data_IF_438618877351
#
_entry.id   IF_438618877351
#
_cell.length_a   1.000
_cell.length_b   1.000
_cell.length_c   1.000
_cell.angle_alpha   90.00
_cell.angle_beta   90.00
_cell.angle_gamma   90.00
#
_symmetry.space_group_name_H-M   'P 1'
#
loop_
_entity.id
_entity.type
_entity.pdbx_description
1 polymer ?
#
# COMPACT_ATOMS: atom_id res chain seq x y z
N UNK A 1 -1.56 41.61 46.75
CA UNK A 1 -1.01 40.22 46.66
C UNK A 1 -1.88 39.74 45.38
N UNK A 2 -1.31 39.76 44.37
CA UNK A 2 -2.15 39.28 43.15
C UNK A 2 -1.31 38.91 41.57
N UNK A 3 -0.79 38.11 42.28
CA UNK A 3 -0.12 37.35 40.96
C UNK A 3 0.29 36.06 41.42
N UNK A 4 -0.66 34.89 41.49
CA UNK A 4 -0.10 33.12 41.34
C UNK A 4 -1.32 32.88 41.02
N UNK A 5 -1.63 32.94 39.80
CA UNK A 5 -2.85 32.14 39.34
C UNK A 5 -3.03 31.74 37.87
N UNK A 6 -1.93 32.10 36.64
CA UNK A 6 -1.66 31.49 35.73
C UNK A 6 -0.15 30.52 35.24
N UNK A 7 0.26 30.28 36.39
CA UNK A 7 1.14 29.40 36.33
C UNK A 7 0.97 27.63 35.84
N UNK A 8 -0.79 27.33 36.42
CA UNK A 8 -1.11 26.17 36.60
C UNK A 8 -1.78 25.37 34.65
N UNK A 9 -1.46 26.22 33.63
CA UNK A 9 -2.03 25.59 32.46
C UNK A 9 -0.93 24.79 32.42
N UNK A 10 -1.12 23.56 32.59
CA UNK A 10 -0.18 22.34 32.23
C UNK A 10 -1.19 22.33 30.97
N UNK A 11 0.31 22.35 29.83
CA UNK A 11 -0.58 21.53 28.52
C UNK A 11 -1.14 20.35 28.86
N UNK A 12 -2.40 19.78 28.15
CA UNK A 12 -2.77 18.21 28.32
C UNK A 12 -1.57 17.98 27.88
N UNK A 13 -0.46 16.77 28.07
CA UNK A 13 -0.05 15.88 27.33
C UNK A 13 -1.23 15.01 27.05
N UNK A 14 -0.84 15.42 25.29
CA UNK A 14 -1.57 13.98 24.24
C UNK A 14 -1.59 13.25 24.54
N UNK A 15 -2.59 12.26 25.53
CA UNK A 15 -2.02 10.75 26.04
C UNK A 15 -3.23 10.39 24.95
N UNK A 16 -2.37 9.37 24.40
CA UNK A 16 -2.97 8.34 23.34
C UNK A 16 -3.22 8.59 22.15
N UNK A 17 -2.44 9.55 21.38
CA UNK A 17 -1.84 9.24 19.83
C UNK A 17 -0.89 8.11 20.24
N UNK A 18 -1.35 6.92 19.71
CA UNK A 18 -0.31 5.91 18.94
C UNK A 18 -0.25 6.86 17.49
N UNK A 19 0.70 7.53 17.14
CA UNK A 19 1.25 7.76 15.98
C UNK A 19 1.73 6.24 15.49
N UNK A 20 0.63 6.18 14.34
CA UNK A 20 0.94 5.15 13.65
C UNK A 20 2.27 5.52 12.12
N UNK A 21 3.58 5.28 12.29
CA UNK A 21 4.52 5.66 12.07
C UNK A 21 3.94 4.71 10.68
N UNK A 22 4.10 5.31 9.42
CA UNK A 22 4.12 4.88 7.85
C UNK A 22 5.73 5.35 7.92
N UNK A 23 6.31 4.63 7.17
CA UNK A 23 7.57 4.19 6.89
C UNK A 23 7.47 4.51 5.30
N UNK A 24 7.05 3.65 5.08
CA UNK A 24 6.99 3.42 3.27
C UNK A 24 5.14 3.10 2.88
N UNK A 25 4.94 4.06 2.14
CA UNK A 25 3.56 3.99 0.88
C UNK A 25 3.36 3.88 0.01
N UNK A 26 2.64 2.49 -0.29
CA UNK A 26 2.72 1.78 -1.68
C UNK A 26 1.22 1.62 -2.31
N UNK A 27 1.22 2.67 -3.52
CA UNK A 27 0.27 3.19 -4.10
C UNK A 27 0.01 2.85 -5.12
N UNK A 28 -0.95 1.78 -5.67
CA UNK A 28 -1.31 0.97 -7.10
C UNK A 28 -2.34 1.79 -7.64
N UNK A 29 -2.70 2.01 -8.73
CA UNK A 29 -3.31 2.55 -9.16
C UNK A 29 -3.84 2.91 -10.40
N UNK A 30 -5.40 2.31 -11.15
CA UNK A 30 -5.60 2.45 -12.84
C UNK A 30 -6.45 3.48 -12.81
N UNK A 31 -7.56 3.49 -14.17
CA UNK A 31 -8.28 4.36 -14.69
C UNK A 31 -9.11 4.28 -13.20
N UNK A 32 -9.74 5.24 -13.40
CA UNK A 32 -11.42 5.46 -11.90
C UNK A 32 -12.42 4.64 -12.77
N UNK A 33 -13.23 4.18 -12.81
CA UNK A 33 -14.18 4.11 -12.42
C UNK A 33 -14.43 2.50 -13.22
N UNK A 34 -12.85 2.04 -13.83
CA UNK A 34 -12.47 1.00 -14.89
C UNK A 34 -13.09 -0.38 -14.15
N UNK A 35 -13.28 -1.50 -14.79
CA UNK A 35 -14.60 -2.58 -14.39
C UNK A 35 -13.39 -3.47 -13.95
N UNK A 36 -12.20 -3.58 -14.47
CA UNK A 36 -11.24 -4.79 -14.36
C UNK A 36 -10.31 -4.53 -12.93
N UNK A 37 -9.99 -5.50 -12.01
CA UNK A 37 -9.81 -5.43 -10.89
C UNK A 37 -7.86 -6.00 -10.65
N UNK A 38 -7.33 -5.14 -10.34
CA UNK A 38 -6.17 -5.48 -9.59
C UNK A 38 -5.96 -5.48 -8.74
N UNK A 39 -4.78 -6.43 -8.34
CA UNK A 39 -4.07 -6.45 -6.81
C UNK A 39 -2.74 -6.26 -6.40
N UNK A 40 -2.55 -5.56 -5.02
CA UNK A 40 -1.16 -5.24 -4.97
C UNK A 40 -0.81 -6.56 -3.87
N UNK A 41 0.40 -7.05 -4.57
CA UNK A 41 1.28 -7.96 -3.84
C UNK A 41 2.48 -7.48 -3.32
N UNK A 42 2.71 -7.68 -1.82
CA UNK A 42 3.94 -7.48 -1.32
C UNK A 42 4.44 -8.09 -0.38
N UNK A 43 5.51 -8.29 -0.62
CA UNK A 43 6.55 -9.19 -0.04
C UNK A 43 7.50 -8.35 0.91
N UNK A 44 7.58 -8.85 2.20
CA UNK A 44 8.80 -8.12 3.03
C UNK A 44 9.88 -8.90 2.99
N UNK A 45 10.78 -8.28 3.40
CA UNK A 45 12.53 -9.08 3.44
C UNK A 45 12.37 -10.48 4.31
N UNK A 46 11.40 -10.97 5.08
CA UNK A 46 11.26 -12.30 6.01
C UNK A 46 10.46 -13.07 4.87
N UNK A 47 9.79 -12.55 4.10
CA UNK A 47 9.03 -13.39 3.07
C UNK A 47 7.09 -13.35 3.21
N UNK A 48 7.08 -12.29 4.71
CA UNK A 48 5.59 -12.11 4.94
C UNK A 48 5.06 -11.08 3.46
N UNK A 49 3.67 -12.08 3.41
CA UNK A 49 3.02 -11.42 2.16
C UNK A 49 1.80 -10.87 2.34
N UNK A 50 1.70 -9.40 1.95
CA UNK A 50 0.14 -8.88 2.14
C UNK A 50 -0.38 -8.98 0.85
N UNK A 51 -1.83 -9.17 0.67
CA UNK A 51 -2.37 -9.20 -0.52
C UNK A 51 -3.88 -8.90 0.19
N UNK A 52 -5.03 -9.37 -0.89
CA UNK A 52 -6.76 -9.20 -0.20
C UNK A 52 -7.24 -10.23 0.29
N UNK A 53 -6.33 -11.18 0.74
CA UNK A 53 -7.00 -12.08 1.71
C UNK A 53 -5.99 -12.19 3.09
N UNK A 54 -4.52 -11.56 3.31
CA UNK A 54 -3.86 -11.41 4.32
C UNK A 54 -3.47 -10.20 4.23
N UNK A 55 -4.51 -9.13 5.12
CA UNK A 55 -4.02 -7.67 4.72
C UNK A 55 -3.00 -7.15 5.65
N UNK A 56 -2.57 -8.24 6.84
CA UNK A 56 -1.67 -7.67 7.81
C UNK A 56 -0.61 -8.62 7.66
N UNK A 57 0.89 -8.54 7.63
CA UNK A 57 1.64 -9.42 7.17
C UNK A 57 2.95 -8.39 7.64
N UNK A 58 4.05 -8.77 8.73
CA UNK A 58 4.30 -8.69 9.63
C UNK A 58 4.50 -6.53 10.13
N UNK A 59 5.51 -5.99 9.15
CA UNK A 59 5.47 -4.54 9.75
C UNK A 59 4.59 -4.04 8.38
N UNK A 60 3.21 -4.69 7.51
CA UNK A 60 2.81 -4.00 6.21
C UNK A 60 1.46 -4.12 6.95
N UNK A 61 0.64 -3.42 6.22
CA UNK A 61 -0.78 -3.53 5.99
C UNK A 61 -1.41 -3.03 4.59
N UNK A 62 -2.49 -3.84 4.27
CA UNK A 62 -3.43 -3.21 3.06
C UNK A 62 -4.52 -2.33 3.76
N UNK A 63 -4.46 -0.73 3.66
CA UNK A 63 -4.68 -0.32 3.86
C UNK A 63 -6.48 0.01 2.86
N UNK A 64 -6.31 0.24 1.82
CA UNK A 64 -7.31 0.13 0.70
C UNK A 64 -7.39 -1.22 -0.27
N UNK A 65 -8.41 -1.81 -0.05
CA UNK A 65 -8.25 -2.89 -0.88
C UNK A 65 -9.80 -2.58 -1.88
N UNK A 66 -10.00 -2.27 -3.29
CA UNK A 66 -10.65 -2.00 -4.04
C UNK A 66 -11.19 -2.85 -4.37
N UNK A 67 -12.19 -3.10 -3.76
CA UNK A 67 -12.95 -4.65 -4.77
C UNK A 67 -14.27 -4.04 -6.01
N UNK A 68 -13.64 -3.34 -6.29
CA UNK A 68 -15.11 -2.59 -7.39
C UNK A 68 -16.19 -2.30 -6.82
N UNK A 69 -17.15 -1.41 -7.56
CA UNK A 69 -18.04 -0.58 -7.58
C UNK A 69 -19.09 -1.04 -6.47
N UNK A 70 -18.95 -2.47 -6.05
CA UNK A 70 -20.25 -3.01 -4.84
C UNK A 70 -19.55 -2.48 -3.26
N UNK A 71 -18.69 -2.15 -3.42
CA UNK A 71 -18.17 -1.65 -1.77
C UNK A 71 -17.68 -0.32 -1.51
N UNK A 72 -18.21 0.31 -2.86
CA UNK A 72 -17.52 2.09 -3.04
C UNK A 72 -18.77 2.85 -2.41
N UNK A 73 -19.47 2.57 -1.49
CA UNK A 73 -20.60 3.45 -1.54
C UNK A 73 -19.60 4.85 0.32
N UNK A 74 -19.20 5.49 -0.15
CA UNK A 74 -19.04 6.78 0.57
C UNK A 74 -20.36 7.51 1.33
N UNK A 75 -20.20 7.93 2.40
CA UNK A 75 -21.66 8.85 3.00
C UNK A 75 -20.34 10.37 2.93
N UNK A 76 -21.45 11.03 2.18
CA UNK A 76 -21.10 12.78 1.75
C UNK A 76 -22.31 13.24 2.32
N UNK A 77 -22.21 14.04 3.56
CA UNK A 77 -23.69 14.75 3.71
C UNK A 77 -24.48 13.81 4.09
N UNK A 78 -24.73 12.18 4.45
CA UNK A 78 -26.10 12.04 4.33
C UNK A 78 -26.35 11.42 3.17
N UNK A 79 -25.54 11.90 1.75
CA UNK A 79 -25.58 10.81 0.92
C UNK A 79 -24.83 10.10 0.30
N UNK A 80 -25.38 9.13 0.08
CA UNK A 80 -24.49 7.73 -0.45
C UNK A 80 -24.00 8.36 -2.38
N UNK A 81 -22.48 8.33 -2.45
CA UNK A 81 -21.88 8.45 -3.45
C UNK A 81 -20.99 7.36 -3.89
N UNK A 82 -21.15 7.16 -5.08
CA UNK A 82 -20.00 6.03 -5.78
C UNK A 82 -18.44 6.65 -5.58
N UNK A 83 -17.57 5.76 -4.89
CA UNK A 83 -16.46 6.12 -4.82
C UNK A 83 -15.97 5.98 -6.63
N UNK A 84 -15.24 6.93 -7.11
CA UNK A 84 -14.71 6.42 -8.74
C UNK A 84 -13.08 5.74 -8.68
N UNK A 85 -12.37 6.25 -7.38
CA UNK A 85 -11.19 6.08 -7.23
C UNK A 85 -10.65 4.21 -7.19
N UNK A 86 -10.26 3.93 -8.28
CA UNK A 86 -10.03 2.68 -8.53
C UNK A 86 -7.82 2.78 -7.84
N UNK A 87 -8.40 2.17 -6.79
CA UNK A 87 -6.50 2.67 -5.70
C UNK A 87 -6.85 1.50 -4.85
N UNK A 88 -5.38 0.66 -4.53
CA UNK A 88 -4.92 0.32 -3.87
C UNK A 88 -3.46 0.71 -2.76
N UNK A 89 -3.28 0.34 -1.63
CA UNK A 89 -2.13 1.04 -0.74
C UNK A 89 -1.89 0.39 -0.25
N UNK A 90 -0.67 0.35 0.01
CA UNK A 90 0.11 -0.83 1.09
C UNK A 90 0.94 0.08 2.27
N UNK A 91 0.82 -0.14 3.34
CA UNK A 91 1.75 0.77 3.98
C UNK A 91 3.05 0.06 4.96
N UNK A 92 4.39 0.55 5.11
CA UNK A 92 4.96 -0.43 5.72
C UNK A 92 5.06 0.12 7.17
N UNK A 93 4.95 0.00 8.27
CA UNK A 93 4.32 0.94 9.47
C UNK A 93 5.77 0.91 9.83
N UNK A 94 6.72 0.29 9.75
CA UNK A 94 8.44 0.32 10.55
C UNK A 94 9.44 -0.05 9.47
N UNK A 95 10.65 0.31 9.28
CA UNK A 95 11.47 -0.28 8.54
C UNK A 95 12.16 -1.28 9.09
N UNK A 96 12.01 -2.20 7.98
CA UNK A 96 13.47 -3.64 8.27
C UNK A 96 14.00 -3.49 7.35
N UNK A 97 15.57 -3.76 7.61
CA UNK A 97 16.29 -4.12 6.57
C UNK A 97 16.30 -4.54 5.40
N UNK A 98 16.70 -4.89 4.01
CA UNK A 98 15.95 -6.23 3.05
C UNK A 98 15.47 -5.84 2.00
N UNK A 99 15.01 -6.50 1.12
CA UNK A 99 14.42 -6.31 -0.10
C UNK A 99 12.79 -6.48 -0.04
N UNK A 100 12.14 -5.48 -0.14
CA UNK A 100 10.36 -5.91 -0.59
C UNK A 100 10.60 -6.24 -2.04
N UNK A 101 9.16 -6.51 -2.11
CA UNK A 101 8.90 -6.72 -3.20
C UNK A 101 7.46 -6.28 -4.12
N UNK A 102 6.95 -5.29 -4.68
CA UNK A 102 5.99 -4.81 -4.79
C UNK A 102 5.74 -5.34 -6.80
N UNK A 103 4.43 -6.66 -6.03
CA UNK A 103 4.27 -7.12 -7.59
C UNK A 103 2.19 -6.51 -7.92
N UNK A 104 2.24 -6.39 -9.08
CA UNK A 104 0.59 -6.45 -9.70
C UNK A 104 0.11 -7.41 -10.16
N UNK A 105 -1.27 -7.52 -10.24
CA UNK A 105 -2.29 -8.92 -10.37
C UNK A 105 -3.13 -8.08 -10.75
N UNK A 106 -3.50 -8.47 -12.16
CA UNK A 106 -4.64 -8.29 -12.93
C UNK A 106 -5.46 -9.44 -12.21
N UNK A 107 -6.03 -9.24 -11.47
CA UNK A 107 -7.14 -10.02 -10.70
C UNK A 107 -7.99 -10.56 -11.65
N UNK A 108 -8.72 -9.73 -12.30
CA UNK A 108 -9.89 -9.97 -13.28
C UNK A 108 -9.78 -8.77 -14.25
N UNK A 109 -10.04 -9.15 -15.28
CA UNK A 109 -9.71 -8.34 -16.79
C UNK A 109 -11.25 -8.85 -17.22
N UNK A 110 -11.68 -7.71 -17.76
CA UNK A 110 -13.11 -7.70 -18.60
C UNK A 110 -12.78 -6.89 -20.25
N UNK A 111 -11.79 -6.56 -20.27
CA UNK A 111 -11.07 -6.47 -21.97
C UNK A 111 -10.18 -7.07 -22.12
N UNK A 112 -9.73 -7.33 -23.83
CA UNK A 112 -8.69 -7.82 -24.42
C UNK A 112 -7.42 -6.21 -24.33
N UNK A 113 -7.64 -5.08 -23.82
CA UNK A 113 -7.01 -4.19 -24.58
C UNK A 113 -5.77 -3.95 -22.68
N UNK A 114 -4.85 -4.35 -23.17
CA UNK A 114 -3.90 -3.60 -21.83
C UNK A 114 -4.13 -2.96 -20.84
N UNK A 115 -4.23 -3.26 -19.63
CA UNK A 115 -4.85 -1.99 -18.79
C UNK A 115 -3.26 -1.34 -18.27
N UNK A 116 -3.46 -0.16 -18.26
CA UNK A 116 -2.56 0.74 -17.56
C UNK A 116 -2.33 1.52 -16.27
N UNK A 117 -1.29 0.52 -15.34
CA UNK A 117 -1.77 0.78 -13.98
C UNK A 117 0.48 1.41 -13.62
N UNK A 118 -0.58 2.37 -12.94
CA UNK A 118 0.69 3.14 -11.98
C UNK A 118 0.70 2.53 -10.39
N UNK A 119 2.06 2.25 -10.31
CA UNK A 119 3.00 1.96 -9.18
C UNK A 119 3.57 3.30 -8.37
N UNK A 120 3.27 3.63 -7.05
CA UNK A 120 4.62 5.00 -6.45
C UNK A 120 4.83 4.29 -5.22
N UNK A 121 5.55 4.16 -4.86
CA UNK A 121 6.79 3.93 -4.12
C UNK A 121 7.30 5.43 -3.82
N UNK A 122 6.90 5.51 -1.96
CA UNK A 122 7.12 6.79 -1.12
C UNK A 122 7.68 6.25 0.07
N UNK A 123 8.73 7.01 0.45
CA UNK A 123 9.50 6.80 1.70
C UNK A 123 8.51 8.13 2.64
N UNK A 124 8.67 7.86 3.86
CA UNK A 124 7.53 9.30 4.22
C UNK A 124 8.46 9.95 5.79
N UNK A 125 9.18 9.39 6.07
CA UNK A 125 10.62 9.74 7.26
C UNK A 125 11.91 9.49 6.64
N UNK A 126 12.61 10.63 7.50
CA UNK A 126 12.34 11.73 8.40
C UNK A 126 11.51 12.88 7.59
N UNK A 127 11.60 12.74 5.53
CA UNK A 127 11.37 13.49 4.49
C UNK A 127 10.33 12.77 3.60
N UNK A 128 9.41 12.72 3.56
CA UNK A 128 8.44 12.60 2.08
C UNK A 128 9.09 12.29 1.05
N UNK A 129 9.65 11.42 0.18
CA UNK A 129 10.93 11.34 -1.07
C UNK A 129 10.43 10.11 -1.77
N UNK A 130 10.11 10.53 -3.10
CA UNK A 130 9.58 8.98 -4.28
C UNK A 130 10.74 8.40 -4.25
N UNK A 131 10.72 6.74 -4.26
CA UNK A 131 11.97 5.75 -4.29
C UNK A 131 11.23 5.41 -5.72
N UNK A 132 9.87 4.97 -5.72
CA UNK A 132 9.61 4.68 -7.61
C UNK A 132 8.29 5.27 -7.97
N UNK A 133 8.08 5.55 -9.03
CA UNK A 133 7.29 5.67 -10.22
C UNK A 133 7.55 5.29 -11.36
N UNK A 134 6.51 4.74 -11.64
CA UNK A 134 6.40 3.78 -13.28
C UNK A 134 4.63 3.46 -13.45
N UNK A 135 4.69 2.87 -14.56
CA UNK A 135 3.32 2.59 -15.18
C UNK A 135 3.22 1.21 -16.08
N UNK A 136 2.83 0.27 -15.28
CA UNK A 136 2.94 -0.82 -16.28
C UNK A 136 1.61 -1.18 -16.77
N UNK A 137 1.83 -2.10 -18.05
CA UNK A 137 1.09 -2.84 -18.84
C UNK A 137 0.28 -3.87 -18.63
N UNK A 138 -0.66 -4.64 -17.91
CA UNK A 138 -1.27 -5.54 -17.54
C UNK A 138 -2.38 -6.19 -18.70
N UNK A 139 -1.87 -7.45 -19.23
CA UNK A 139 -2.22 -7.96 -20.76
C UNK A 139 -3.61 -9.18 -20.32
N UNK A 140 -3.59 -9.47 -19.16
CA UNK A 140 -5.04 -10.40 -18.52
C UNK A 140 -5.17 -11.06 -17.39
N UNK A 141 -6.04 -11.71 -17.31
CA UNK A 141 -6.55 -12.14 -15.87
C UNK A 141 -5.46 -13.09 -15.60
N UNK A 142 -4.86 -13.01 -14.38
CA UNK A 142 -4.19 -13.89 -13.93
C UNK A 142 -2.51 -13.39 -14.54
N UNK A 143 -1.89 -12.28 -14.78
CA UNK A 143 -1.12 -11.59 -15.41
C UNK A 143 -0.39 -10.70 -13.88
N UNK A 144 0.62 -11.50 -13.62
CA UNK A 144 1.35 -10.89 -12.52
C UNK A 144 2.84 -10.52 -13.21
N UNK A 145 3.05 -8.40 -12.59
CA UNK A 145 4.20 -8.21 -12.55
C UNK A 145 4.95 -8.06 -11.80
N UNK A 146 6.45 -8.13 -12.01
CA UNK A 146 6.99 -7.01 -10.93
C UNK A 146 7.13 -5.71 -10.49
N UNK A 147 6.47 -4.88 -10.27
CA UNK A 147 7.05 -3.52 -10.63
C UNK A 147 7.97 -3.15 -10.12
N UNK A 148 8.52 -3.48 -8.85
CA UNK A 148 9.80 -2.76 -8.02
C UNK A 148 10.12 -3.68 -6.70
N UNK A 149 11.21 -3.86 -7.07
CA UNK A 149 12.17 -4.22 -5.83
C UNK A 149 12.88 -3.20 -5.13
N UNK A 150 13.00 -3.06 -4.16
CA UNK A 150 13.56 -1.66 -3.36
C UNK A 150 13.95 -2.33 -2.06
N UNK A 151 15.04 -2.15 -1.62
CA UNK A 151 16.19 -2.68 -0.44
C UNK A 151 16.16 -1.25 0.26
N UNK A 152 16.02 -1.62 1.82
CA UNK A 152 16.24 -0.78 2.54
C UNK A 152 17.29 -1.00 3.31
N UNK A 153 18.07 0.11 3.91
CA UNK A 153 19.01 -0.82 4.93
C UNK A 153 18.84 -0.07 6.28
N UNK A 154 20.00 -0.86 7.39
CA UNK A 154 19.15 -0.65 8.66
C UNK A 154 18.64 0.56 9.37
N UNK A 155 19.04 1.67 8.70
CA UNK A 155 18.35 3.14 8.97
C UNK A 155 17.21 3.33 8.01
N UNK A 156 16.66 2.44 7.14
CA UNK A 156 15.26 2.53 6.40
C UNK A 156 15.54 3.72 5.20
N UNK A 157 16.89 3.64 5.06
CA UNK A 157 17.29 4.41 3.83
C UNK A 157 17.19 3.25 2.52
N UNK A 158 16.84 4.08 1.38
CA UNK A 158 16.73 2.92 -0.20
C UNK A 158 18.46 2.80 -0.80
N UNK A 159 18.71 1.77 -0.81
CA UNK A 159 20.12 1.30 -1.43
C UNK A 159 19.90 0.51 -2.74
N UNK A 160 18.53 0.24 -2.65
CA UNK A 160 18.76 -0.23 -4.50
C UNK A 160 17.42 -0.39 -5.13
N UNK A 161 17.11 -0.32 -6.21
CA UNK A 161 15.80 -0.32 -6.74
C UNK A 161 16.42 -1.28 -8.14
N UNK A 162 15.40 -2.21 -8.22
CA UNK A 162 15.43 -3.15 -9.60
C UNK A 162 14.09 -3.79 -10.25
N UNK A 163 13.86 -4.32 -11.21
CA UNK A 163 12.66 -4.81 -11.74
C UNK A 163 12.91 -6.26 -11.79
N UNK A 164 13.36 -7.24 -11.08
CA UNK A 164 13.87 -8.46 -11.75
C UNK A 164 12.44 -9.32 -11.17
N UNK A 165 12.10 -10.24 -12.51
CA UNK A 165 10.88 -10.85 -12.35
C UNK A 165 10.69 -12.02 -10.66
N UNK A 166 9.41 -11.94 -10.14
CA UNK A 166 9.50 -12.80 -8.79
C UNK A 166 7.76 -13.17 -8.70
N UNK A 167 7.48 -14.24 -8.69
CA UNK A 167 6.33 -14.92 -8.65
C UNK A 167 5.77 -14.81 -7.30
N UNK A 168 4.69 -14.23 -6.70
CA UNK A 168 4.55 -14.15 -5.19
C UNK A 168 2.80 -14.50 -5.04
N UNK A 169 1.96 -15.03 -6.33
CA UNK A 169 1.06 -15.74 -6.77
C UNK A 169 0.62 -16.99 -5.75
N UNK A 170 1.73 -17.75 -6.20
CA UNK A 170 2.68 -19.25 -6.31
C UNK A 170 2.50 -19.47 -4.24
N UNK A 171 2.88 -17.73 -3.44
CA UNK A 171 3.02 -18.08 -2.18
C UNK A 171 2.01 -17.75 -1.38
N UNK A 172 0.68 -17.19 -1.90
CA UNK A 172 -0.49 -16.44 -1.40
C UNK A 172 -1.24 -18.18 -1.71
N UNK A 173 -1.56 -18.68 -2.70
CA UNK A 173 -2.03 -20.13 -2.51
C UNK A 173 -1.82 -21.15 -1.76
N UNK A 174 -0.15 -21.10 -1.82
CA UNK A 174 0.54 -22.56 -0.65
C UNK A 174 -0.01 -22.25 1.33
N UNK A 175 -0.17 -20.59 1.29
CA UNK A 175 -1.13 -20.41 2.64
C UNK A 175 -2.41 -20.48 2.55
N UNK A 176 -2.85 -20.76 1.37
CA UNK A 176 -4.44 -20.81 1.93
C UNK A 176 -4.81 -22.57 2.20
N UNK A 177 -3.62 -23.53 1.94
CA UNK A 177 -3.77 -25.19 1.65
C UNK A 177 -3.15 -25.55 3.41
N UNK A 178 -2.65 -24.47 4.16
CA UNK A 178 -2.15 -25.07 5.74
C UNK A 178 -2.81 -24.47 6.55
#
# INVERSE_FOLDING_TARGET
>A
MFAIAFMLISTPEKTGDIESKAEVLITVRWADEHPDDVDALVEDPRGGLVWYHNRDSGLMHLDRDDRGVFADQINVSGVKVNNPINQETVTVRASQSGEYVVNLLHYKSNYAAPLPVSVKVEKLNPNVSLVYYDTIELTGSGDEKTAVRFTLDENGEVIDTNQRPKRLLTLATAADKS
#
